data_IF_690576172723
#
_entry.id   IF_690576172723
#
_cell.length_a   1.000
_cell.length_b   1.000
_cell.length_c   1.000
_cell.angle_alpha   90.00
_cell.angle_beta   90.00
_cell.angle_gamma   90.00
#
_symmetry.space_group_name_H-M   'P 1'
#
loop_
_entity.id
_entity.type
_entity.pdbx_description
1 polymer ?
#
# COMPACT_ATOMS: atom_id res chain seq x y z
N UNK A 1 28.18 -42.78 24.15
CA UNK A 1 26.68 -42.11 24.64
C UNK A 1 26.71 -41.02 24.77
N UNK A 2 26.38 -40.84 23.88
CA UNK A 2 25.16 -40.39 22.87
C UNK A 2 24.16 -40.22 23.43
N UNK A 3 23.18 -39.07 23.39
CA UNK A 3 21.93 -38.07 23.19
C UNK A 3 22.42 -36.78 23.87
N UNK A 4 21.62 -35.52 23.09
CA UNK A 4 21.12 -35.27 21.72
C UNK A 4 20.92 -33.48 22.13
N UNK A 5 21.81 -33.16 20.70
CA UNK A 5 20.65 -32.46 19.73
C UNK A 5 19.33 -31.84 19.76
N UNK A 6 18.96 -30.72 20.07
CA UNK A 6 17.88 -30.12 19.35
C UNK A 6 18.23 -28.78 19.47
N UNK A 7 18.63 -27.72 19.38
CA UNK A 7 18.63 -26.53 19.08
C UNK A 7 17.62 -26.27 18.12
N UNK A 8 16.57 -26.49 18.66
CA UNK A 8 15.25 -25.99 17.56
C UNK A 8 15.29 -25.07 16.87
N UNK A 9 15.16 -24.98 15.76
CA UNK A 9 15.62 -24.30 14.53
C UNK A 9 14.21 -23.22 14.56
N UNK A 10 14.64 -21.52 14.58
CA UNK A 10 13.47 -20.89 14.74
C UNK A 10 13.43 -20.56 13.20
N UNK A 11 12.09 -21.16 12.71
CA UNK A 11 11.58 -20.97 11.21
C UNK A 11 11.57 -19.59 10.85
N UNK A 12 11.78 -19.03 9.35
CA UNK A 12 11.64 -17.51 9.47
C UNK A 12 10.10 -16.77 9.51
N UNK A 13 10.43 -16.43 10.56
CA UNK A 13 9.17 -15.20 10.25
C UNK A 13 9.40 -13.96 9.69
N UNK A 14 8.72 -14.35 8.20
CA UNK A 14 9.08 -13.49 7.22
C UNK A 14 8.05 -12.74 7.51
N UNK A 15 8.72 -11.28 8.31
CA UNK A 15 8.41 -10.29 8.87
C UNK A 15 8.09 -9.22 7.50
N UNK A 16 6.91 -9.14 6.98
CA UNK A 16 6.53 -8.30 5.97
C UNK A 16 7.25 -6.88 5.87
N UNK A 17 7.85 -6.81 5.13
CA UNK A 17 8.79 -5.90 4.10
C UNK A 17 7.95 -4.48 4.29
N UNK A 18 7.87 -3.65 4.95
CA UNK A 18 7.47 -2.64 5.30
C UNK A 18 8.34 -1.28 4.36
N UNK A 19 7.62 -0.60 3.00
CA UNK A 19 8.33 0.17 2.15
C UNK A 19 7.95 1.01 3.20
N UNK A 20 9.42 1.77 3.88
CA UNK A 20 9.37 2.91 4.38
C UNK A 20 9.28 4.36 3.30
N UNK A 21 8.61 5.07 2.69
CA UNK A 21 8.68 6.19 2.03
C UNK A 21 9.21 7.73 2.59
N UNK A 22 10.58 7.82 2.52
CA UNK A 22 10.46 9.06 3.53
C UNK A 22 9.81 10.34 3.23
N UNK A 23 10.14 11.54 4.11
CA UNK A 23 8.85 12.73 3.78
C UNK A 23 9.25 13.60 2.58
N UNK A 24 10.40 13.35 2.18
CA UNK A 24 10.82 14.06 1.28
C UNK A 24 10.18 13.57 -0.17
N UNK A 25 10.39 12.25 -0.38
CA UNK A 25 9.57 11.66 -1.54
C UNK A 25 8.11 12.20 -1.06
N UNK A 26 7.46 12.00 -0.22
CA UNK A 26 6.12 12.30 -0.28
C UNK A 26 6.17 14.22 -0.80
N UNK A 27 6.85 14.76 0.10
CA UNK A 27 6.48 16.21 -0.51
C UNK A 27 6.71 16.61 -2.23
N UNK A 28 7.93 15.50 -2.62
CA UNK A 28 8.28 15.56 -3.80
C UNK A 28 7.13 14.94 -5.33
N UNK A 29 6.88 13.83 -4.62
CA UNK A 29 5.56 13.53 -5.67
C UNK A 29 4.30 14.81 -5.66
N UNK A 30 3.92 15.15 -4.30
CA UNK A 30 2.90 16.47 -4.39
C UNK A 30 3.36 17.66 -5.26
N UNK A 31 4.77 17.85 -4.99
CA UNK A 31 5.24 19.09 -5.85
C UNK A 31 5.11 18.86 -7.22
N UNK A 32 5.30 17.42 -7.91
CA UNK A 32 5.52 17.11 -9.65
C UNK A 32 4.24 16.80 -9.90
N UNK A 33 3.35 16.51 -9.09
CA UNK A 33 1.73 16.34 -8.98
C UNK A 33 1.27 17.95 -9.67
N UNK A 34 1.54 18.47 -8.62
CA UNK A 34 1.21 20.23 -8.62
C UNK A 34 1.75 21.03 -9.76
N UNK A 35 2.82 20.82 -9.96
CA UNK A 35 3.53 21.47 -11.36
C UNK A 35 2.86 20.56 -12.66
N UNK A 36 2.36 19.65 -12.74
CA UNK A 36 2.22 18.46 -13.95
C UNK A 36 0.28 19.13 -14.21
N UNK A 37 -0.51 19.28 -13.07
CA UNK A 37 -2.09 19.70 -13.05
C UNK A 37 -1.11 21.52 -13.62
N UNK A 38 -0.78 22.37 -13.19
CA UNK A 38 -0.30 23.40 -13.42
C UNK A 38 -0.16 23.84 -15.00
N UNK A 39 0.82 22.91 -15.11
CA UNK A 39 1.43 22.87 -16.47
C UNK A 39 -0.04 22.65 -17.50
N UNK A 40 -0.30 21.71 -17.35
CA UNK A 40 -2.01 21.50 -18.08
C UNK A 40 -3.09 22.47 -18.38
N UNK A 41 -2.90 23.55 -16.94
CA UNK A 41 -4.02 24.22 -17.16
C UNK A 41 -3.28 25.48 -17.81
N UNK A 42 -2.31 25.72 -17.87
CA UNK A 42 -1.50 26.80 -18.84
C UNK A 42 -1.54 26.26 -20.01
N UNK A 43 -1.18 25.76 -20.87
CA UNK A 43 -1.67 24.97 -21.82
C UNK A 43 -2.75 25.02 -22.31
N UNK A 44 -4.21 24.58 -21.67
CA UNK A 44 -5.31 25.26 -21.75
C UNK A 44 -5.47 26.42 -22.27
N UNK A 45 -4.60 27.44 -21.38
CA UNK A 45 -5.11 28.74 -21.24
C UNK A 45 -4.76 29.13 -22.75
N UNK A 46 -3.74 28.48 -22.78
CA UNK A 46 -2.84 29.36 -24.89
C UNK A 46 -3.22 28.63 -25.28
N UNK A 47 -4.21 27.50 -25.67
CA UNK A 47 -4.72 26.72 -26.52
C UNK A 47 -5.41 27.42 -27.43
N UNK A 48 -5.00 27.88 -28.86
CA UNK A 48 -5.99 28.24 -29.81
C UNK A 48 -7.18 27.92 -30.28
N UNK A 49 -8.54 27.88 -29.12
CA UNK A 49 -9.11 27.56 -29.32
C UNK A 49 -10.60 28.18 -29.14
N UNK A 50 -11.54 27.93 -29.51
CA UNK A 50 -13.32 28.40 -28.73
C UNK A 50 -13.24 28.17 -26.93
N UNK A 51 -13.78 29.38 -26.56
CA UNK A 51 -13.78 29.23 -25.56
C UNK A 51 -14.55 28.06 -24.31
N UNK A 52 -15.01 27.69 -25.53
CA UNK A 52 -16.47 26.47 -24.89
C UNK A 52 -15.87 25.39 -24.95
N UNK A 53 -14.76 24.94 -26.39
CA UNK A 53 -13.43 23.43 -26.49
C UNK A 53 -12.86 23.47 -25.01
N UNK A 54 -12.19 24.75 -24.98
CA UNK A 54 -11.42 25.04 -23.88
C UNK A 54 -12.05 24.56 -22.01
N UNK A 55 -13.23 25.03 -21.71
CA UNK A 55 -14.42 24.64 -21.13
C UNK A 55 -14.41 23.34 -21.16
N UNK A 56 -14.82 22.94 -21.81
CA UNK A 56 -14.72 21.10 -22.53
C UNK A 56 -13.69 20.65 -22.03
N UNK A 57 -12.27 20.32 -22.42
CA UNK A 57 -11.54 20.09 -22.10
C UNK A 57 -10.67 20.01 -20.74
N UNK A 58 -11.01 21.05 -20.39
CA UNK A 58 -10.77 21.81 -18.69
C UNK A 58 -11.72 20.86 -17.62
N UNK A 59 -12.97 20.53 -17.70
CA UNK A 59 -13.76 20.07 -17.13
C UNK A 59 -13.33 18.46 -17.42
N UNK A 60 -13.11 18.01 -18.73
CA UNK A 60 -12.20 16.62 -18.85
C UNK A 60 -11.21 16.25 -17.97
N UNK A 61 -10.24 17.34 -17.91
CA UNK A 61 -9.04 17.00 -17.08
C UNK A 61 -9.47 17.46 -15.54
N UNK A 62 -10.00 17.90 -15.23
CA UNK A 62 -10.75 18.03 -13.65
C UNK A 62 -11.59 16.53 -13.33
N UNK A 63 -12.07 15.86 -14.25
CA UNK A 63 -12.67 15.06 -13.86
C UNK A 63 -11.68 13.66 -13.69
N UNK A 64 -10.92 13.59 -14.92
CA UNK A 64 -9.96 12.63 -15.04
C UNK A 64 -8.97 12.82 -13.91
N UNK A 65 -8.32 13.89 -13.16
CA UNK A 65 -7.92 13.84 -11.92
C UNK A 65 -8.17 13.94 -11.18
N UNK A 66 -9.70 13.59 -10.54
CA UNK A 66 -10.79 13.66 -9.38
C UNK A 66 -10.41 12.43 -9.60
N UNK A 67 -11.32 11.77 -10.22
CA UNK A 67 -11.65 10.07 -10.39
C UNK A 67 -10.06 9.38 -10.22
N UNK A 68 -9.16 9.71 -10.59
CA UNK A 68 -7.59 9.10 -10.69
C UNK A 68 -7.41 9.26 -8.95
N UNK A 69 -7.46 9.92 -8.20
CA UNK A 69 -7.77 10.32 -6.90
C UNK A 69 -8.34 9.31 -5.75
N UNK A 70 -9.43 9.42 -6.54
CA UNK A 70 -10.52 8.10 -5.56
C UNK A 70 -10.43 6.93 -6.09
N UNK A 71 -9.66 6.70 -6.91
CA UNK A 71 -9.35 5.22 -8.02
C UNK A 71 -8.12 4.97 -6.77
N UNK A 72 -7.24 5.72 -6.90
CA UNK A 72 -5.79 5.42 -5.73
C UNK A 72 -6.43 5.25 -4.42
N UNK A 73 -7.06 5.94 -3.77
CA UNK A 73 -7.38 5.88 -2.66
C UNK A 73 -8.38 4.54 -2.23
N UNK A 74 -9.17 4.42 -3.09
CA UNK A 74 -9.81 2.82 -3.03
C UNK A 74 -8.73 1.79 -3.38
N UNK A 75 -8.24 1.71 -4.28
CA UNK A 75 -6.66 0.49 -3.98
C UNK A 75 -5.85 0.80 -2.87
N UNK A 76 -5.32 1.87 -2.56
CA UNK A 76 -4.82 1.92 -1.03
C UNK A 76 -5.66 1.27 -0.37
N UNK A 77 -6.81 1.44 0.02
CA UNK A 77 -7.74 0.85 0.99
C UNK A 77 -7.89 -0.19 0.92
N UNK A 78 -7.62 -0.84 0.00
CA UNK A 78 -7.73 -2.25 -0.61
C UNK A 78 -6.84 -2.82 -0.36
N UNK A 79 -5.29 -2.38 -0.23
CA UNK A 79 -4.30 -3.38 0.45
C UNK A 79 -3.68 -3.15 1.88
N UNK A 80 -4.13 -2.14 2.34
CA UNK A 80 -4.15 -1.77 3.79
C UNK A 80 -5.56 -2.57 4.69
N UNK A 81 -6.06 -3.32 4.14
CA UNK A 81 -7.40 -4.19 4.51
C UNK A 81 -7.00 -5.35 4.25
N UNK A 82 -6.41 -5.83 3.38
CA UNK A 82 -5.53 -6.72 3.09
C UNK A 82 -3.73 -7.46 3.98
N UNK A 83 -3.22 -6.04 4.47
CA UNK A 83 -2.26 -6.10 5.41
C UNK A 83 -2.60 -6.51 6.69
N UNK A 84 -3.91 -5.91 7.35
CA UNK A 84 -4.49 -5.68 8.37
C UNK A 84 -5.24 -7.17 9.06
N UNK A 85 -6.15 -7.70 8.00
CA UNK A 85 -6.82 -8.90 8.12
C UNK A 85 -5.38 -10.14 8.18
N UNK A 86 -4.33 -9.97 7.32
CA UNK A 86 -3.45 -10.75 7.02
C UNK A 86 -2.93 -10.85 8.70
N UNK A 87 -2.15 -9.85 9.57
CA UNK A 87 -2.28 -9.74 10.50
C UNK A 87 -2.49 -10.12 11.74
N UNK A 88 -4.32 -10.38 11.66
CA UNK A 88 -5.17 -10.99 12.65
C UNK A 88 -5.30 -12.54 12.43
N UNK A 89 -5.18 -12.63 11.05
CA UNK A 89 -5.13 -14.13 10.92
C UNK A 89 -3.53 -14.81 11.63
N UNK A 90 -2.48 -13.95 11.44
CA UNK A 90 -1.21 -14.56 12.28
C UNK A 90 -1.24 -14.55 13.31
N UNK A 91 -2.27 -13.50 14.44
CA UNK A 91 -2.32 -13.59 15.50
C UNK A 91 -2.83 -14.72 16.42
N UNK A 92 -4.07 -15.03 15.28
CA UNK A 92 -5.15 -16.32 15.65
C UNK A 92 -4.07 -17.59 15.48
N UNK A 93 -3.22 -17.69 14.46
CA UNK A 93 -2.71 -18.75 14.34
C UNK A 93 -1.73 -18.94 15.72
N UNK A 94 -0.79 -17.94 15.68
CA UNK A 94 0.12 -18.26 17.02
C UNK A 94 -0.73 -18.50 18.06
N UNK A 95 -1.76 -17.40 18.47
CA UNK A 95 -3.06 -17.92 19.51
C UNK A 95 -3.50 -19.69 19.69
N UNK A 96 -3.68 -20.14 18.57
CA UNK A 96 -4.37 -21.59 18.10
C UNK A 96 -2.81 -22.26 18.52
N UNK A 97 -1.74 -22.16 18.41
CA UNK A 97 -0.53 -23.08 18.32
C UNK A 97 0.28 -22.83 19.40
N UNK A 98 0.03 -22.13 20.52
CA UNK A 98 -0.06 -21.57 21.91
C UNK A 98 -0.94 -22.46 22.87
N UNK A 99 -2.17 -22.49 22.71
CA UNK A 99 -3.21 -22.77 23.36
C UNK A 99 -3.12 -24.98 22.55
N UNK A 100 -2.94 -24.73 21.61
CA UNK A 100 -2.48 -26.26 20.94
C UNK A 100 -1.21 -26.86 20.87
N UNK A 101 -0.58 -26.40 21.93
CA UNK A 101 1.28 -26.64 21.35
C UNK A 101 0.72 -28.81 20.98
N UNK A 102 1.13 -28.85 19.60
CA UNK A 102 1.39 -30.42 19.48
C UNK A 102 2.56 -30.77 19.31
N UNK A 103 3.62 -30.09 19.64
CA UNK A 103 5.13 -30.65 20.28
C UNK A 103 5.33 -31.32 20.98
N UNK A 104 4.35 -31.08 22.20
CA UNK A 104 4.25 -31.96 23.30
C UNK A 104 3.43 -33.07 23.07
N UNK A 105 4.37 -33.77 21.87
CA UNK A 105 3.58 -35.32 22.18
C UNK A 105 4.80 -35.87 23.40
N UNK A 106 4.40 -36.96 24.42
CA UNK A 106 5.14 -37.25 25.54
C UNK A 106 6.32 -37.96 25.02
N UNK A 107 7.47 -37.32 25.70
CA UNK A 107 8.84 -37.96 25.98
C UNK A 107 8.16 -39.04 26.80
N UNK A 108 7.92 -39.93 26.36
CA UNK A 108 7.53 -41.49 27.36
C UNK A 108 8.63 -42.40 26.81
#
# INVERSE_FOLDING_TARGET
>A
MRRAAAAGHDGPMTKPIRPTQTTAFYAQAVLSFAVSVASMVIALAYLPAAAWVRAFLALGLLYVVTSTVTLCKVVRDRQELVEVSSRVDQARLDKLLAEHDPFKVDAA
#
